data_IF_518280256499
#
_entry.id   IF_518280256499
#
_cell.length_a   1.000
_cell.length_b   1.000
_cell.length_c   1.000
_cell.angle_alpha   90.00
_cell.angle_beta   90.00
_cell.angle_gamma   90.00
#
_symmetry.space_group_name_H-M   'P 1'
#
loop_
_entity.id
_entity.type
_entity.pdbx_description
1 polymer ?
#
# COMPACT_ATOMS: atom_id res chain seq x y z
N UNK A 1 18.49 5.98 4.28
CA UNK A 1 18.01 5.59 2.66
C UNK A 1 17.47 6.58 2.12
N UNK A 2 18.15 7.15 1.07
CA UNK A 2 17.34 8.06 0.30
C UNK A 2 16.86 7.85 -0.64
N UNK A 3 15.89 7.26 -0.92
CA UNK A 3 14.93 7.44 -2.74
C UNK A 3 15.01 8.83 -3.04
N UNK A 4 15.19 9.16 -3.80
CA UNK A 4 15.38 10.40 -3.97
C UNK A 4 13.82 10.87 -4.78
N UNK A 5 13.12 11.56 -4.37
CA UNK A 5 11.53 11.83 -4.59
C UNK A 5 11.51 12.57 -5.60
N UNK A 6 10.99 12.23 -6.96
CA UNK A 6 10.93 13.44 -7.63
C UNK A 6 9.98 14.99 -7.08
N UNK A 7 10.18 16.00 -7.86
CA UNK A 7 9.57 17.09 -7.27
C UNK A 7 7.89 17.41 -8.00
N UNK A 8 8.39 16.57 -9.34
CA UNK A 8 6.79 16.65 -10.09
C UNK A 8 6.89 14.77 -9.43
N UNK A 9 5.33 14.47 -9.31
CA UNK A 9 4.81 13.33 -9.09
C UNK A 9 3.94 13.12 -10.51
N UNK A 10 3.46 11.92 -10.97
CA UNK A 10 2.55 11.99 -11.70
C UNK A 10 1.79 11.00 -10.83
N UNK A 11 0.00 10.90 -10.64
CA UNK A 11 -0.60 10.45 -10.51
C UNK A 11 -0.97 8.97 -11.44
N UNK A 12 -0.64 7.62 -11.28
CA UNK A 12 -1.31 6.65 -12.03
C UNK A 12 -2.40 5.65 -11.86
N UNK A 13 -2.41 5.88 -10.50
CA UNK A 13 -3.89 4.79 -9.70
C UNK A 13 -3.79 5.72 -8.42
N UNK A 14 -5.32 5.91 -8.28
CA UNK A 14 -6.49 5.47 -6.66
C UNK A 14 -6.99 4.62 -6.79
N UNK A 15 -6.86 4.01 -5.49
CA UNK A 15 -8.21 3.23 -5.00
C UNK A 15 -8.98 3.92 -3.54
N UNK A 16 -9.48 3.59 -2.92
CA UNK A 16 -10.46 3.72 -1.75
C UNK A 16 -10.41 2.53 -0.89
N UNK A 17 -9.86 1.96 -0.30
CA UNK A 17 -9.84 1.03 0.76
C UNK A 17 -10.64 1.63 2.13
N UNK A 18 -11.58 1.01 2.22
CA UNK A 18 -12.23 1.07 3.68
C UNK A 18 -11.19 0.47 4.73
N UNK A 19 -10.97 1.48 5.86
CA UNK A 19 -10.79 0.45 6.87
C UNK A 19 -11.77 -0.46 7.87
N UNK A 20 -10.94 -1.67 8.19
CA UNK A 20 -11.70 -2.57 8.49
C UNK A 20 -11.79 -2.35 10.51
N UNK A 21 -12.29 -2.84 11.10
CA UNK A 21 -12.46 -3.26 12.24
C UNK A 21 -10.97 -4.17 12.98
N UNK A 22 -11.09 -4.97 11.99
CA UNK A 22 -10.42 -6.00 12.48
C UNK A 22 -8.59 -5.71 11.97
N UNK A 23 -8.39 -4.31 10.94
CA UNK A 23 -7.05 -3.74 10.97
C UNK A 23 -6.33 -3.14 12.01
N UNK A 24 -7.42 -2.67 13.27
CA UNK A 24 -6.97 -1.74 13.95
C UNK A 24 -6.02 -3.29 15.14
N UNK A 25 -5.55 -2.59 15.90
CA UNK A 25 -4.41 -3.62 16.88
C UNK A 25 -4.95 -3.66 18.38
N UNK A 26 -4.81 -4.26 19.02
CA UNK A 26 -4.70 -3.87 20.75
C UNK A 26 -4.99 -2.29 21.47
N UNK A 27 -4.32 -1.47 20.78
CA UNK A 27 -4.40 -0.46 21.32
C UNK A 27 -5.09 1.12 20.59
N UNK A 28 -6.42 0.28 19.72
CA UNK A 28 -7.52 0.81 19.25
C UNK A 28 -7.10 1.94 18.13
N UNK A 29 -6.09 1.70 17.42
CA UNK A 29 -5.38 2.08 15.79
C UNK A 29 -5.45 1.25 14.97
N UNK A 30 -5.57 1.86 13.49
CA UNK A 30 -4.68 0.94 12.04
C UNK A 30 -3.35 0.46 12.54
N UNK A 31 -3.39 -0.39 12.83
CA UNK A 31 -2.17 -1.51 12.76
C UNK A 31 -0.72 -0.59 11.65
N UNK A 32 -0.15 -0.60 12.31
CA UNK A 32 1.26 0.02 11.01
C UNK A 32 1.42 -1.41 9.96
N UNK A 33 1.47 -2.65 10.44
CA UNK A 33 1.55 -3.65 9.40
C UNK A 33 0.71 -3.36 8.56
N UNK A 34 -0.42 -3.23 8.65
CA UNK A 34 -1.52 -3.05 7.47
C UNK A 34 -1.79 -2.08 6.94
N UNK A 35 -0.91 -1.10 6.92
CA UNK A 35 -0.51 0.59 6.02
C UNK A 35 0.63 -0.50 4.62
N UNK A 36 0.95 -1.38 5.24
CA UNK A 36 1.45 -1.72 3.69
C UNK A 36 1.31 -3.18 3.04
N UNK A 37 -0.12 -3.47 3.99
CA UNK A 37 -1.15 -4.70 2.84
C UNK A 37 -1.87 -3.51 2.05
N UNK A 38 -2.32 -2.18 2.58
CA UNK A 38 -3.10 -1.32 2.06
C UNK A 38 -2.11 -1.04 0.25
N UNK A 39 -1.05 -0.56 0.48
CA UNK A 39 0.42 -0.24 -0.49
C UNK A 39 0.02 -1.70 -1.56
N UNK A 40 0.32 -3.09 -0.68
CA UNK A 40 0.30 -3.97 -1.89
C UNK A 40 -1.00 -4.27 -2.43
N UNK A 41 -2.12 -4.20 -1.88
CA UNK A 41 -3.61 -4.33 -2.19
C UNK A 41 -3.48 -3.45 -3.77
N UNK A 42 -3.31 -1.74 -3.43
CA UNK A 42 -3.35 -0.96 -4.51
C UNK A 42 -2.32 -0.85 -5.35
N UNK A 43 -1.28 -1.53 -5.28
CA UNK A 43 -0.31 -1.95 -6.66
C UNK A 43 -0.16 -3.06 -6.93
N UNK A 44 -1.42 -4.26 -6.51
CA UNK A 44 -1.79 -5.12 -7.64
C UNK A 44 -3.30 -5.08 -8.56
N UNK A 45 -4.00 -3.99 -7.37
CA UNK A 45 -5.12 -3.39 -8.35
C UNK A 45 -4.46 -2.41 -9.28
N UNK A 46 -3.74 -1.52 -9.20
CA UNK A 46 -3.10 -0.89 -10.27
C UNK A 46 -2.22 -1.38 -11.41
N UNK A 47 -1.63 -2.78 -11.56
CA UNK A 47 -0.60 -3.81 -11.90
C UNK A 47 -2.14 -4.53 -12.76
N UNK A 48 -3.26 -4.95 -12.03
CA UNK A 48 -4.35 -5.47 -13.41
C UNK A 48 -4.96 -4.41 -14.19
N UNK A 49 -5.11 -3.04 -13.17
CA UNK A 49 -5.67 -2.12 -14.62
C UNK A 49 -4.95 -1.74 -16.02
N UNK A 50 -3.65 -2.27 -15.96
CA UNK A 50 -3.07 -1.97 -17.07
C UNK A 50 -2.71 -3.27 -17.44
N UNK A 51 -3.21 -4.54 -17.76
CA UNK A 51 -2.57 -5.61 -17.64
C UNK A 51 -1.31 -6.61 -17.64
N UNK A 52 -0.95 -5.96 -16.78
CA UNK A 52 0.70 -6.18 -15.87
C UNK A 52 0.12 -7.35 -14.69
N UNK A 53 -0.12 -8.39 -14.95
CA UNK A 53 -0.44 -9.47 -13.82
C UNK A 53 0.48 -9.87 -14.30
N UNK A 54 1.14 -9.76 -12.07
CA UNK A 54 2.12 -11.05 -11.71
C UNK A 54 2.05 -12.52 -12.24
N UNK A 55 2.74 -12.98 -12.98
CA UNK A 55 2.54 -14.93 -13.14
C UNK A 55 3.86 -15.25 -12.55
N UNK A 56 3.20 -16.49 -11.68
CA UNK A 56 4.14 -17.56 -10.58
C UNK A 56 4.83 -17.96 -12.09
N UNK A 57 5.05 -18.34 -13.26
CA UNK A 57 5.43 -19.19 -14.23
C UNK A 57 6.31 -18.17 -15.00
N UNK A 58 5.75 -16.69 -14.89
CA UNK A 58 6.83 -15.81 -15.63
C UNK A 58 7.63 -14.77 -14.60
N UNK A 59 7.71 -13.67 -15.28
CA UNK A 59 8.67 -12.59 -14.49
C UNK A 59 7.87 -11.70 -13.76
N UNK A 60 8.09 -11.58 -12.66
CA UNK A 60 7.11 -10.44 -11.36
C UNK A 60 8.05 -9.31 -10.82
N UNK A 61 7.38 -8.50 -10.27
CA UNK A 61 7.87 -7.86 -9.52
C UNK A 61 8.23 -8.40 -7.88
N UNK A 62 9.19 -8.16 -6.98
CA UNK A 62 10.05 -8.28 -5.89
C UNK A 62 10.03 -7.10 -5.35
N UNK A 63 9.42 -6.91 -4.04
CA UNK A 63 9.64 -5.83 -3.15
C UNK A 63 11.42 -5.73 -2.55
N UNK A 64 12.25 -5.28 -2.86
CA UNK A 64 13.38 -5.22 -2.21
C UNK A 64 13.45 -3.87 -0.82
N UNK A 65 12.57 -3.18 -0.86
CA UNK A 65 12.71 -2.11 0.37
C UNK A 65 11.01 -1.60 0.16
N UNK A 66 11.03 -1.90 2.17
CA UNK A 66 9.34 -0.63 1.76
C UNK A 66 9.92 0.11 3.30
N UNK A 67 9.53 1.14 3.61
CA UNK A 67 9.24 2.23 4.68
C UNK A 67 7.87 3.03 4.36
N UNK A 68 7.64 3.23 5.89
CA UNK A 68 6.45 4.51 5.86
C UNK A 68 6.58 5.33 7.27
N UNK A 69 6.75 6.45 6.77
CA UNK A 69 6.37 6.90 8.08
C UNK A 69 5.26 7.10 8.75
N UNK A 70 4.92 6.81 9.88
CA UNK A 70 3.41 7.28 10.61
C UNK A 70 3.03 8.53 11.15
N UNK A 71 2.52 9.29 10.66
CA UNK A 71 2.34 10.86 11.46
C UNK A 71 1.22 11.15 11.92
N UNK A 72 0.10 10.54 12.02
CA UNK A 72 -0.84 10.08 12.64
C UNK A 72 -1.74 8.79 12.35
N UNK A 73 -2.21 8.55 13.58
CA UNK A 73 -3.00 7.50 13.89
C UNK A 73 -4.33 7.76 12.95
N UNK A 74 -4.69 6.39 12.12
CA UNK A 74 -6.28 5.85 11.88
C UNK A 74 -6.99 4.85 12.90
N UNK A 75 -8.22 5.21 12.70
CA UNK A 75 -9.30 4.43 13.22
C UNK A 75 -10.48 3.89 12.73
N UNK A 76 -11.04 2.91 13.30
CA UNK A 76 -12.31 2.72 12.38
C UNK A 76 -13.26 2.77 13.18
N UNK A 77 -14.85 3.52 12.23
CA UNK A 77 -14.43 3.54 10.83
C UNK A 77 -13.86 4.86 10.05
N UNK A 78 -13.41 4.12 9.21
CA UNK A 78 -12.82 5.32 8.21
C UNK A 78 -12.53 4.91 6.79
#
# INVERSE_FOLDING_TARGET
MKIDIPEKKKLVYESHIPIRWGDMDAMNHLNNGTYFRYMETIRIDWFNSIDCIPSPEGEGPVIVNAFCNFYRQLEYPG
#
